data_IF_799805973529
#
_entry.id   IF_799805973529
#
_cell.length_a   1.000
_cell.length_b   1.000
_cell.length_c   1.000
_cell.angle_alpha   90.00
_cell.angle_beta   90.00
_cell.angle_gamma   90.00
#
_symmetry.space_group_name_H-M   'P 1'
#
loop_
_entity.id
_entity.type
_entity.pdbx_description
1 polymer ?
#
# COMPACT_ATOMS: atom_id res chain seq x y z
N UNK A 1 -41.36 55.01 -22.28
CA UNK A 1 -39.94 54.65 -21.34
C UNK A 1 -39.70 53.32 -20.76
N UNK A 2 -39.15 52.56 -21.12
CA UNK A 2 -38.64 51.45 -20.46
C UNK A 2 -39.38 50.67 -19.09
N UNK A 3 -40.33 49.91 -19.67
CA UNK A 3 -41.11 49.11 -18.85
C UNK A 3 -40.39 47.40 -19.36
N UNK A 4 -40.43 47.37 -20.80
CA UNK A 4 -39.90 45.91 -20.70
C UNK A 4 -38.99 45.59 -20.57
N UNK A 5 -37.81 45.96 -20.91
CA UNK A 5 -36.07 45.95 -21.09
C UNK A 5 -36.40 45.61 -19.12
N UNK A 6 -36.73 46.26 -18.28
CA UNK A 6 -36.22 45.69 -17.18
C UNK A 6 -36.52 44.42 -16.65
N UNK A 7 -38.25 44.12 -16.66
CA UNK A 7 -38.70 42.75 -16.81
C UNK A 7 -37.41 41.35 -17.32
N UNK A 8 -37.71 41.67 -18.57
CA UNK A 8 -36.28 40.92 -19.45
C UNK A 8 -34.81 40.99 -18.75
N UNK A 9 -34.56 42.25 -18.09
CA UNK A 9 -32.77 42.06 -17.32
C UNK A 9 -33.31 41.12 -16.23
N UNK A 10 -34.46 40.96 -15.38
CA UNK A 10 -34.71 40.35 -13.93
C UNK A 10 -34.71 38.92 -14.36
N UNK A 11 -35.34 38.58 -15.48
CA UNK A 11 -35.60 37.05 -16.02
C UNK A 11 -34.26 36.73 -16.63
N UNK A 12 -33.10 37.31 -16.70
CA UNK A 12 -32.33 37.24 -17.06
C UNK A 12 -31.09 36.75 -15.64
N UNK A 13 -31.23 37.40 -15.07
CA UNK A 13 -30.98 37.55 -13.56
C UNK A 13 -31.08 36.27 -12.80
N UNK A 14 -32.18 35.76 -12.84
CA UNK A 14 -32.87 34.34 -12.61
C UNK A 14 -31.87 33.42 -13.07
N UNK A 15 -31.96 33.48 -14.43
CA UNK A 15 -31.59 32.42 -15.41
C UNK A 15 -30.52 32.25 -14.81
N UNK A 16 -29.33 33.15 -14.60
CA UNK A 16 -28.13 33.17 -14.59
C UNK A 16 -27.44 32.11 -13.30
N UNK A 17 -28.63 32.90 -12.15
CA UNK A 17 -28.19 32.32 -10.83
C UNK A 17 -28.90 31.02 -10.99
N UNK A 18 -29.44 30.17 -11.71
CA UNK A 18 -29.89 29.11 -11.66
C UNK A 18 -28.67 27.94 -12.22
N UNK A 19 -28.22 28.74 -13.56
CA UNK A 19 -27.04 28.07 -14.38
C UNK A 19 -25.63 27.86 -13.07
N UNK A 20 -25.98 29.08 -12.90
CA UNK A 20 -24.32 28.67 -11.17
C UNK A 20 -24.63 28.06 -10.48
N UNK A 21 -25.93 27.40 -9.90
CA UNK A 21 -26.27 26.55 -8.90
C UNK A 21 -25.79 25.70 -9.63
N UNK A 22 -26.13 25.28 -10.70
CA UNK A 22 -26.05 23.72 -11.67
C UNK A 22 -24.47 23.70 -11.64
N UNK A 23 -23.83 24.44 -12.20
CA UNK A 23 -22.28 24.64 -12.03
C UNK A 23 -22.06 24.04 -10.89
N UNK A 24 -22.00 25.09 -9.84
CA UNK A 24 -21.68 24.71 -8.43
C UNK A 24 -21.45 23.15 -7.84
N UNK A 25 -22.66 22.89 -8.34
CA UNK A 25 -23.20 21.21 -7.76
C UNK A 25 -22.52 20.44 -8.79
N UNK A 26 -22.22 20.22 -9.92
CA UNK A 26 -21.29 19.61 -10.90
C UNK A 26 -19.81 19.71 -10.28
N UNK A 27 -19.16 21.07 -9.88
CA UNK A 27 -18.04 20.87 -9.47
C UNK A 27 -17.59 20.57 -8.09
N UNK A 28 -18.79 20.25 -7.26
CA UNK A 28 -18.49 19.81 -5.60
C UNK A 28 -18.69 18.38 -6.06
N UNK A 29 -19.66 17.97 -6.68
CA UNK A 29 -19.34 16.36 -7.05
C UNK A 29 -18.26 15.58 -8.02
N UNK A 30 -17.58 16.50 -8.21
CA UNK A 30 -16.46 16.13 -9.47
C UNK A 30 -14.83 16.23 -8.50
N UNK A 31 -15.13 16.81 -7.02
CA UNK A 31 -13.92 17.28 -6.03
C UNK A 31 -13.91 16.22 -4.94
N UNK A 32 -15.41 15.23 -4.93
CA UNK A 32 -15.10 13.82 -4.08
C UNK A 32 -14.68 12.98 -5.02
N UNK A 33 -13.23 13.37 -5.49
CA UNK A 33 -12.01 12.09 -5.52
C UNK A 33 -11.95 11.43 -4.04
N UNK A 34 -12.38 10.49 -3.61
CA UNK A 34 -11.95 9.55 -2.72
C UNK A 34 -10.57 9.76 -2.10
N UNK A 35 -9.91 10.53 -1.00
CA UNK A 35 -8.21 10.37 -0.85
C UNK A 35 -8.58 9.30 -0.51
N UNK A 36 -7.89 8.03 -1.04
CA UNK A 36 -8.09 6.69 0.06
C UNK A 36 -7.50 6.67 1.09
N UNK A 37 -8.36 6.69 2.16
CA UNK A 37 -8.49 6.34 3.18
C UNK A 37 -7.05 5.20 3.73
N UNK A 38 -6.11 5.73 3.93
CA UNK A 38 -4.85 4.71 3.97
C UNK A 38 -5.41 3.78 5.90
N UNK A 39 -5.93 4.17 6.27
CA UNK A 39 -6.85 3.84 7.61
C UNK A 39 -7.08 2.86 7.59
N UNK A 40 -8.37 2.54 5.95
CA UNK A 40 -8.94 1.69 5.99
C UNK A 40 -8.46 0.22 5.51
N UNK A 41 -7.31 0.63 4.74
CA UNK A 41 -6.32 -0.11 4.16
C UNK A 41 -5.77 -0.69 5.58
N UNK A 42 -5.48 0.05 6.60
CA UNK A 42 -4.70 -0.96 7.47
C UNK A 42 -5.38 -1.93 8.41
N UNK A 43 -6.96 -1.46 8.37
CA UNK A 43 -7.79 -2.74 9.55
C UNK A 43 -8.34 -3.65 8.37
N UNK A 44 -8.41 -3.24 7.23
CA UNK A 44 -8.70 -4.97 6.44
C UNK A 44 -7.73 -6.15 5.67
N UNK A 45 -6.41 -5.64 5.83
CA UNK A 45 -5.47 -6.19 5.08
C UNK A 45 -4.34 -7.03 6.04
N UNK A 46 -4.92 -8.23 6.41
CA UNK A 46 -4.37 -9.27 6.84
C UNK A 46 -2.84 -9.17 8.54
N UNK A 47 -3.55 -10.25 9.29
CA UNK A 47 -2.97 -10.82 10.62
C UNK A 47 -1.02 -10.83 10.18
N UNK A 48 -0.85 -10.49 8.86
CA UNK A 48 0.32 -11.14 8.31
C UNK A 48 1.33 -10.52 7.48
N UNK A 49 2.15 -10.16 7.46
CA UNK A 49 2.96 -9.26 6.29
C UNK A 49 3.94 -10.17 5.03
N UNK A 50 3.44 -10.24 3.91
CA UNK A 50 3.86 -11.23 2.58
C UNK A 50 5.17 -10.28 2.50
N UNK A 51 6.17 -11.13 1.91
CA UNK A 51 7.32 -10.32 1.47
C UNK A 51 7.92 -11.66 0.41
N UNK A 52 8.60 -10.88 -0.65
CA UNK A 52 9.03 -11.61 -1.53
C UNK A 52 10.46 -11.50 -1.53
N UNK A 53 11.74 -12.29 -1.71
CA UNK A 53 12.92 -12.00 -2.28
C UNK A 53 13.80 -13.15 -2.95
N UNK A 54 15.24 -12.83 -2.62
CA UNK A 54 16.15 -13.81 -2.76
C UNK A 54 17.15 -14.20 -1.65
N UNK A 55 16.87 -15.45 -1.58
CA UNK A 55 17.86 -16.01 -0.16
C UNK A 55 19.51 -15.91 -0.49
N UNK A 56 20.32 -14.94 0.21
CA UNK A 56 21.75 -14.99 0.42
C UNK A 56 22.66 -15.54 0.62
N UNK A 57 21.76 -16.80 1.79
CA UNK A 57 22.86 -18.09 2.67
C UNK A 57 21.54 -17.60 4.01
N UNK A 58 22.48 -18.48 5.12
CA UNK A 58 21.79 -18.93 6.30
C UNK A 58 22.91 -18.36 7.42
N UNK A 59 22.92 -17.93 8.27
CA UNK A 59 23.23 -17.33 9.54
C UNK A 59 22.81 -18.42 10.83
N UNK A 60 24.04 -19.31 11.49
CA UNK A 60 23.56 -20.26 11.91
C UNK A 60 23.73 -19.27 13.45
N UNK A 61 24.30 -18.45 13.57
CA UNK A 61 24.69 -17.71 14.99
C UNK A 61 22.99 -16.91 15.45
N UNK A 62 22.56 -16.36 14.13
CA UNK A 62 21.09 -15.67 14.43
C UNK A 62 19.85 -16.93 14.42
N UNK A 63 20.17 -17.70 13.70
CA UNK A 63 19.40 -18.62 12.97
C UNK A 63 18.17 -17.63 11.98
N UNK A 64 18.57 -17.51 10.99
CA UNK A 64 18.28 -16.37 9.84
C UNK A 64 18.65 -16.35 9.07
N UNK A 65 18.02 -16.97 7.65
CA UNK A 65 17.97 -16.79 6.06
C UNK A 65 18.32 -15.20 6.12
N UNK A 66 19.55 -14.97 5.53
CA UNK A 66 20.01 -13.79 4.49
C UNK A 66 18.86 -13.85 3.53
N UNK A 67 18.00 -12.31 3.37
CA UNK A 67 17.36 -12.43 2.30
C UNK A 67 17.38 -11.12 1.75
N UNK A 68 17.70 -11.12 0.26
CA UNK A 68 18.69 -10.28 0.11
C UNK A 68 17.21 -9.26 -1.25
N UNK A 69 17.07 -8.20 -1.68
CA UNK A 69 15.62 -7.74 -2.87
C UNK A 69 14.64 -7.96 -1.93
N UNK A 70 13.99 -7.70 -0.45
CA UNK A 70 13.69 -8.43 -0.09
C UNK A 70 12.22 -6.94 -0.54
N UNK A 71 11.07 -7.55 -0.80
CA UNK A 71 9.33 -6.54 -1.12
C UNK A 71 8.28 -7.13 -1.05
N UNK A 72 7.36 -6.22 -0.46
CA UNK A 72 6.32 -6.51 -0.35
C UNK A 72 5.45 -7.31 -1.18
N UNK A 73 4.85 -8.47 -0.57
CA UNK A 73 4.62 -8.96 -1.97
C UNK A 73 3.09 -8.61 -2.68
N UNK A 74 2.33 -7.97 -1.99
CA UNK A 74 1.01 -7.47 -2.12
C UNK A 74 1.42 -5.91 -3.56
N UNK A 75 2.29 -5.48 -3.36
CA UNK A 75 2.61 -4.22 -4.12
C UNK A 75 3.68 -4.28 -5.12
N UNK A 76 4.64 -5.33 -4.76
CA UNK A 76 5.86 -6.26 -5.55
C UNK A 76 6.42 -4.60 -5.98
N UNK A 77 6.71 -4.00 -4.70
CA UNK A 77 7.49 -2.45 -4.92
C UNK A 77 8.80 -1.96 -4.68
N UNK A 78 9.28 -1.35 -4.79
CA UNK A 78 11.20 -1.14 -4.56
C UNK A 78 11.42 -2.24 -3.72
N UNK A 79 12.81 -2.71 -3.51
CA UNK A 79 13.71 -3.60 -2.99
C UNK A 79 13.28 -3.36 -1.96
N UNK A 80 13.32 -3.24 -0.80
CA UNK A 80 13.96 -2.78 0.77
C UNK A 80 15.32 -3.05 0.88
N UNK A 81 16.17 -3.89 0.43
CA UNK A 81 17.43 -4.01 0.81
C UNK A 81 17.40 -5.69 1.11
N UNK A 82 18.59 -6.10 1.86
CA UNK A 82 18.93 -7.33 2.14
C UNK A 82 18.65 -7.06 4.05
N UNK A 83 17.58 -7.98 4.14
CA UNK A 83 17.42 -8.04 5.93
C UNK A 83 17.68 -9.70 6.19
N UNK A 84 17.83 -9.74 7.40
CA UNK A 84 18.02 -10.69 8.20
C UNK A 84 16.77 -11.61 8.58
N UNK A 85 16.33 -12.24 8.03
CA UNK A 85 14.86 -13.28 8.27
C UNK A 85 15.33 -14.17 9.48
N UNK A 86 14.87 -14.26 10.70
CA UNK A 86 14.92 -14.99 11.70
C UNK A 86 13.77 -15.91 11.13
N UNK A 87 14.24 -17.43 10.98
CA UNK A 87 13.40 -18.70 10.76
C UNK A 87 12.82 -19.43 11.14
N UNK A 88 11.42 -20.12 11.26
CA UNK A 88 10.78 -20.83 12.28
C UNK A 88 11.74 -21.85 12.70
N UNK A 89 10.80 -22.28 13.88
CA UNK A 89 12.19 -23.69 14.81
C UNK A 89 12.21 -25.19 13.87
N UNK A 90 11.29 -24.92 12.18
CA UNK A 90 11.16 -25.88 11.90
C UNK A 90 11.72 -25.82 10.44
N UNK A 91 12.60 -24.98 10.59
CA UNK A 91 13.19 -24.45 8.87
C UNK A 91 13.99 -25.35 8.68
N UNK A 92 14.09 -25.69 7.21
CA UNK A 92 15.33 -26.18 6.80
C UNK A 92 16.65 -24.92 5.83
N UNK A 93 17.44 -25.05 6.40
CA UNK A 93 18.66 -23.74 5.54
C UNK A 93 18.65 -24.77 4.20
N UNK A 94 18.99 -26.05 4.03
CA UNK A 94 18.88 -26.71 2.93
C UNK A 94 18.10 -26.54 1.87
N UNK A 95 16.50 -26.26 2.01
CA UNK A 95 15.89 -26.32 1.40
C UNK A 95 15.91 -24.93 0.14
N UNK A 96 16.92 -23.95 0.57
CA UNK A 96 16.62 -22.65 0.15
C UNK A 96 18.39 -22.53 -0.25
N UNK A 97 18.94 -22.52 -1.27
CA UNK A 97 20.07 -22.79 -1.45
C UNK A 97 19.67 -21.16 -2.05
N UNK A 98 21.45 -20.92 -2.06
CA UNK A 98 21.74 -18.79 -2.54
C UNK A 98 21.30 -18.65 -4.28
N UNK A 99 20.38 -18.01 -4.07
CA UNK A 99 19.80 -16.99 -5.41
C UNK A 99 18.14 -17.49 -5.58
N UNK A 100 17.57 -18.58 -4.01
CA UNK A 100 16.28 -19.17 -4.36
C UNK A 100 15.52 -17.84 -4.44
N UNK A 101 14.51 -18.27 -5.43
CA UNK A 101 13.23 -16.88 -4.61
C UNK A 101 12.47 -17.46 -3.54
N UNK A 102 12.07 -16.90 -2.77
CA UNK A 102 11.56 -16.96 -1.39
C UNK A 102 10.09 -16.06 -1.46
N UNK A 103 9.23 -16.68 -0.55
CA UNK A 103 8.24 -16.15 -0.21
C UNK A 103 8.18 -15.85 1.28
N UNK A 104 7.97 -15.02 2.08
CA UNK A 104 7.91 -14.84 3.71
C UNK A 104 6.17 -14.50 3.74
N UNK A 105 6.42 -15.00 4.96
CA UNK A 105 5.18 -14.52 5.81
C UNK A 105 5.15 -14.54 7.40
N UNK A 106 5.72 -13.09 7.36
CA UNK A 106 6.34 -12.37 8.23
C UNK A 106 5.28 -11.86 9.79
N UNK A 107 6.04 -12.33 10.99
CA UNK A 107 4.78 -11.79 11.71
C UNK A 107 5.51 -9.98 12.15
N UNK A 108 4.21 -9.13 11.90
CA UNK A 108 4.25 -7.65 11.49
C UNK A 108 4.51 -7.04 12.64
N UNK A 109 4.65 -7.58 14.17
CA UNK A 109 5.21 -6.56 15.08
C UNK A 109 6.96 -6.76 15.26
N UNK A 110 7.61 -7.52 14.66
CA UNK A 110 9.04 -8.13 14.74
C UNK A 110 9.52 -7.41 13.44
N UNK A 111 8.79 -6.55 12.52
CA UNK A 111 9.19 -6.05 11.09
C UNK A 111 10.36 -4.75 11.52
N UNK A 112 11.31 -4.43 11.58
CA UNK A 112 11.88 -3.32 12.44
C UNK A 112 12.87 -3.11 10.42
N UNK A 113 12.02 -2.34 10.25
CA UNK A 113 13.23 -1.55 8.57
C UNK A 113 15.04 -1.00 9.39
N UNK A 114 14.73 -0.34 10.99
CA UNK A 114 16.25 0.36 10.62
C UNK A 114 17.24 -0.74 11.37
N UNK A 115 16.61 -1.86 11.25
CA UNK A 115 17.56 -2.89 12.09
C UNK A 115 17.94 -3.92 11.12
N UNK A 116 17.00 -4.18 9.47
CA UNK A 116 16.91 -5.34 9.01
C UNK A 116 16.48 -6.40 8.89
N UNK A 117 15.87 -6.68 10.27
CA UNK A 117 15.37 -7.70 10.71
C UNK A 117 13.97 -8.17 10.66
N UNK A 118 13.47 -9.51 10.63
CA UNK A 118 12.01 -9.42 10.46
C UNK A 118 11.91 -11.41 11.01
N UNK A 119 10.93 -11.88 11.76
CA UNK A 119 10.87 -12.75 12.19
C UNK A 119 10.09 -13.80 11.20
N UNK A 120 9.79 -14.60 10.47
CA UNK A 120 9.38 -15.51 9.59
C UNK A 120 8.15 -16.44 10.25
N UNK A 121 7.19 -16.59 9.94
CA UNK A 121 6.48 -17.75 10.62
C UNK A 121 6.02 -18.61 9.84
N UNK A 122 6.45 -18.27 8.43
CA UNK A 122 6.80 -19.06 6.96
C UNK A 122 7.09 -18.45 6.16
N UNK A 123 8.18 -19.55 5.49
CA UNK A 123 8.95 -19.35 4.19
C UNK A 123 9.01 -20.61 3.48
N UNK A 124 8.46 -20.25 2.22
CA UNK A 124 8.11 -21.10 1.11
C UNK A 124 8.99 -20.36 -0.31
N UNK A 125 9.21 -21.25 -1.35
CA UNK A 125 9.43 -21.11 -2.64
C UNK A 125 8.35 -20.74 -3.02
N UNK A 126 8.85 -19.06 -3.77
CA UNK A 126 8.11 -18.53 -4.76
C UNK A 126 7.69 -18.78 -5.61
#
# INVERSE_FOLDING_TARGET
MKKGTAMLLFMASVGFILIAIVFSAIIDSTRKSPIPDNRARATQTSSTLEFLGSSGGFDESLNALIVSDLQFADTKGKPLGTFNVIVPGKFNPGSFPAGTSVRITAIPSTFKIAEHVLTAKEIRRN
#
